data_IF_356640672776
#
_entry.id   IF_356640672776
#
_cell.length_a   1.000
_cell.length_b   1.000
_cell.length_c   1.000
_cell.angle_alpha   90.00
_cell.angle_beta   90.00
_cell.angle_gamma   90.00
#
_symmetry.space_group_name_H-M   'P 1'
#
loop_
_entity.id
_entity.type
_entity.pdbx_description
1 polymer ?
#
# COMPACT_ATOMS: atom_id res chain seq x y z
N UNK A 1 7.80 -19.75 -8.39
CA UNK A 1 7.13 -18.41 -9.04
C UNK A 1 5.72 -18.91 -8.08
N UNK A 2 5.66 -18.01 -7.70
CA UNK A 2 4.22 -17.21 -6.75
C UNK A 2 3.10 -16.84 -7.90
N UNK A 3 1.88 -18.07 -7.85
CA UNK A 3 1.03 -17.79 -9.13
C UNK A 3 0.16 -16.72 -8.74
N UNK A 4 -0.99 -16.37 -9.01
CA UNK A 4 -1.97 -15.49 -8.66
C UNK A 4 -2.96 -16.37 -7.59
N UNK A 5 -3.01 -17.81 -7.46
CA UNK A 5 -3.63 -18.59 -6.96
C UNK A 5 -3.63 -18.45 -4.87
N UNK A 6 -1.71 -18.57 -5.08
CA UNK A 6 -1.55 -18.26 -3.58
C UNK A 6 -1.48 -16.81 -3.15
N UNK A 7 -1.52 -15.81 -4.28
CA UNK A 7 -1.71 -14.34 -3.71
C UNK A 7 -3.02 -14.42 -3.25
N UNK A 8 -4.09 -14.38 -3.95
CA UNK A 8 -5.94 -14.79 -3.83
C UNK A 8 -5.95 -15.46 -2.62
N UNK A 9 -4.84 -16.87 -2.26
CA UNK A 9 -5.14 -17.30 -1.01
C UNK A 9 -5.02 -16.58 0.15
N UNK A 10 -3.53 -16.02 -0.12
CA UNK A 10 -3.28 -15.05 1.49
C UNK A 10 -3.81 -14.06 1.55
N UNK A 11 -4.62 -13.18 0.73
CA UNK A 11 -4.82 -12.05 0.92
C UNK A 11 -6.70 -11.48 0.17
N UNK A 12 -7.48 -12.67 -0.23
CA UNK A 12 -8.61 -11.89 -0.75
C UNK A 12 -9.59 -11.92 0.31
N UNK A 13 -9.00 -12.37 1.66
CA UNK A 13 -10.18 -12.18 2.77
C UNK A 13 -9.89 -10.98 3.71
N UNK A 14 -8.97 -10.64 3.27
CA UNK A 14 -7.81 -9.59 3.89
C UNK A 14 -7.75 -7.58 3.73
N UNK A 15 -7.62 -7.85 2.00
CA UNK A 15 -7.45 -6.64 1.76
C UNK A 15 -8.96 -5.98 1.39
N UNK A 16 -8.88 -4.50 1.98
CA UNK A 16 -10.12 -3.73 1.74
C UNK A 16 -10.03 -3.27 0.15
N UNK A 17 -9.07 -2.58 -0.08
CA UNK A 17 -9.04 -2.64 -1.77
C UNK A 17 -10.12 -3.54 -2.57
N UNK A 18 -10.63 -2.59 -3.61
CA UNK A 18 -11.93 -3.30 -4.32
C UNK A 18 -10.94 -3.83 -5.34
N UNK A 19 -10.30 -5.02 -5.57
CA UNK A 19 -9.87 -5.82 -6.53
C UNK A 19 -10.91 -6.93 -7.13
N UNK A 20 -10.82 -6.58 -8.79
CA UNK A 20 -11.69 -7.71 -9.26
C UNK A 20 -10.95 -8.80 -9.44
N UNK A 21 -10.98 -9.67 -8.28
CA UNK A 21 -9.85 -10.72 -8.20
C UNK A 21 -10.67 -11.64 -9.32
N UNK A 22 -11.43 -11.89 -9.82
CA UNK A 22 -11.98 -13.07 -11.12
C UNK A 22 -11.62 -12.79 -12.28
N UNK A 23 -11.25 -10.89 -12.77
CA UNK A 23 -10.72 -10.72 -14.01
C UNK A 23 -9.10 -10.76 -13.81
N UNK A 24 -8.76 -10.76 -12.69
CA UNK A 24 -7.43 -11.30 -12.54
C UNK A 24 -6.58 -12.39 -12.35
N UNK A 25 -7.63 -13.19 -11.88
CA UNK A 25 -7.25 -14.51 -12.15
C UNK A 25 -7.98 -14.89 -13.85
N UNK A 26 -8.89 -14.51 -14.52
CA UNK A 26 -8.86 -14.70 -16.05
C UNK A 26 -7.98 -14.24 -16.91
N UNK A 27 -7.06 -13.08 -16.34
CA UNK A 27 -5.63 -12.22 -17.30
C UNK A 27 -4.40 -12.84 -16.95
N UNK A 28 -4.74 -14.14 -15.68
CA UNK A 28 -3.13 -15.41 -15.02
C UNK A 28 -2.45 -13.93 -14.94
N UNK A 29 -2.30 -13.09 -13.93
CA UNK A 29 -1.65 -11.95 -13.56
C UNK A 29 -0.70 -12.60 -13.00
N UNK A 30 0.98 -12.08 -13.25
CA UNK A 30 2.10 -12.48 -12.93
C UNK A 30 2.08 -11.49 -11.26
N UNK A 31 2.97 -12.25 -9.86
CA UNK A 31 2.99 -12.17 -8.87
C UNK A 31 4.29 -12.03 -8.86
N UNK A 32 5.15 -11.24 -8.50
CA UNK A 32 6.57 -10.61 -8.11
C UNK A 32 6.41 -11.34 -6.32
N UNK A 33 7.73 -11.36 -5.82
CA UNK A 33 7.88 -11.53 -4.25
C UNK A 33 9.35 -11.04 -4.37
N UNK A 34 9.57 -10.18 -3.69
CA UNK A 34 10.83 -9.26 -2.94
C UNK A 34 10.67 -9.30 -1.65
N UNK A 35 11.85 -9.63 -0.67
CA UNK A 35 12.02 -9.30 0.42
C UNK A 35 12.76 -7.91 0.92
N UNK A 36 12.24 -7.79 1.54
CA UNK A 36 12.76 -5.84 2.03
C UNK A 36 12.99 -5.99 3.33
N UNK A 37 14.31 -5.37 3.95
CA UNK A 37 14.83 -5.26 5.00
C UNK A 37 14.84 -4.12 5.65
N UNK A 38 14.46 -3.37 6.87
CA UNK A 38 14.76 -1.85 7.47
C UNK A 38 13.71 -0.94 7.17
N UNK A 39 12.93 -0.03 8.13
CA UNK A 39 12.22 0.52 8.03
C UNK A 39 12.09 1.32 6.85
N UNK A 40 13.54 2.27 6.66
CA UNK A 40 13.60 3.38 5.92
C UNK A 40 13.01 2.66 4.50
N UNK A 41 12.72 2.14 3.67
CA UNK A 41 12.08 0.98 2.69
C UNK A 41 10.94 0.92 2.62
N UNK A 42 10.32 0.80 3.71
CA UNK A 42 8.70 0.95 3.91
C UNK A 42 8.37 2.36 3.71
N UNK A 43 9.28 3.55 3.63
CA UNK A 43 9.10 5.44 3.58
C UNK A 43 8.63 4.82 1.67
N UNK A 44 8.96 4.09 0.95
CA UNK A 44 9.22 4.22 -0.56
C UNK A 44 7.86 3.72 -1.38
N UNK A 45 7.32 3.02 -0.32
CA UNK A 45 5.66 2.37 -0.87
C UNK A 45 4.73 3.95 -0.76
N UNK A 46 3.64 3.27 -1.51
CA UNK A 46 2.67 4.34 -2.13
C UNK A 46 1.41 3.37 -1.02
N UNK A 47 0.44 4.24 -0.42
CA UNK A 47 -0.49 3.92 0.30
C UNK A 47 -1.70 4.33 -0.55
N UNK A 48 -2.86 3.60 -0.04
CA UNK A 48 -4.38 3.87 -0.14
C UNK A 48 -4.65 5.38 0.10
N UNK A 49 -3.89 5.88 0.70
CA UNK A 49 -4.01 7.13 1.45
C UNK A 49 -3.86 8.76 0.93
N UNK A 50 -4.89 9.49 0.36
CA UNK A 50 -4.86 10.44 -0.60
C UNK A 50 -4.72 11.91 0.08
N UNK A 51 -4.69 12.80 -0.87
CA UNK A 51 -4.61 14.23 -0.46
C UNK A 51 -4.82 15.01 -1.57
N UNK A 52 -5.96 16.07 -1.22
CA UNK A 52 -5.80 16.97 -2.57
C UNK A 52 -4.77 17.64 -2.64
N UNK A 53 -5.35 18.84 -3.80
CA UNK A 53 -4.24 19.78 -4.33
C UNK A 53 -3.48 20.62 -3.28
N UNK A 54 -4.42 21.05 -1.78
CA UNK A 54 -3.85 21.55 -0.49
C UNK A 54 -3.75 20.36 0.57
N UNK A 55 -3.15 19.98 0.07
CA UNK A 55 -2.32 18.60 1.19
C UNK A 55 -3.39 18.01 2.23
N UNK A 56 -4.91 18.20 1.95
CA UNK A 56 -5.79 17.50 2.88
C UNK A 56 -5.91 16.12 2.77
N UNK A 57 -6.60 15.53 3.45
CA UNK A 57 -6.73 14.22 3.52
C UNK A 57 -8.52 14.09 2.60
N UNK A 58 -8.08 13.35 1.50
CA UNK A 58 -9.30 12.85 -0.06
C UNK A 58 -9.06 11.88 -0.14
N UNK A 59 -10.12 11.20 -0.60
CA UNK A 59 -10.81 9.81 -1.01
C UNK A 59 -10.15 9.57 -2.64
N UNK A 60 -9.73 8.86 -2.70
CA UNK A 60 -8.86 8.19 -4.34
C UNK A 60 -10.23 8.67 -5.31
N UNK A 61 -11.39 8.82 -5.43
CA UNK A 61 -12.57 9.18 -6.40
C UNK A 61 -12.20 10.86 -6.53
N UNK A 62 -11.69 11.58 -5.58
CA UNK A 62 -11.77 12.93 -5.72
C UNK A 62 -11.16 13.65 -6.74
N UNK A 63 -11.55 14.53 -7.61
CA UNK A 63 -10.95 15.05 -8.68
C UNK A 63 -9.16 15.50 -7.99
N UNK A 64 -8.30 15.32 -8.45
CA UNK A 64 -6.89 16.12 -8.18
C UNK A 64 -6.38 14.90 -6.84
N UNK A 65 -6.97 14.17 -6.39
CA UNK A 65 -6.67 13.46 -5.13
C UNK A 65 -5.23 12.43 -5.26
N UNK A 66 -4.27 12.47 -4.77
CA UNK A 66 -3.12 11.73 -5.13
C UNK A 66 -2.31 10.64 -4.20
N UNK A 67 -2.17 9.60 -4.12
CA UNK A 67 -2.17 8.74 -3.32
C UNK A 67 -0.66 8.97 -2.77
N UNK A 68 -0.23 9.29 -1.53
CA UNK A 68 0.95 9.42 -0.72
C UNK A 68 1.53 8.28 -0.42
N UNK A 69 3.46 8.36 -0.56
CA UNK A 69 4.01 7.33 0.26
C UNK A 69 3.55 7.40 1.10
N UNK A 70 4.50 6.06 2.14
CA UNK A 70 4.29 6.19 3.44
C UNK A 70 5.46 7.53 3.90
N UNK A 71 6.09 7.55 3.60
CA UNK A 71 7.04 8.67 4.22
C UNK A 71 6.12 10.55 4.05
N UNK A 72 5.56 10.17 3.21
CA UNK A 72 4.76 11.54 3.00
C UNK A 72 3.38 11.26 3.68
N UNK A 73 3.25 10.56 4.18
CA UNK A 73 1.89 10.10 5.14
C UNK A 73 2.72 9.91 6.43
N UNK A 74 3.57 9.71 6.44
CA UNK A 74 4.14 10.07 7.76
C UNK A 74 4.49 11.66 8.51
N UNK A 75 4.57 12.26 6.99
CA UNK A 75 5.01 14.22 7.46
C UNK A 75 3.41 14.38 7.58
N UNK A 76 2.40 13.95 7.24
CA UNK A 76 0.98 14.62 7.37
C UNK A 76 0.25 13.92 9.01
N UNK A 77 1.31 13.02 9.52
CA UNK A 77 0.93 12.41 10.54
C UNK A 77 -0.41 13.21 11.33
N UNK A 78 -0.14 14.21 11.85
CA UNK A 78 -0.75 15.24 13.01
C UNK A 78 -2.09 15.69 12.27
N UNK A 79 -2.68 15.65 10.99
CA UNK A 79 -3.23 16.07 9.62
C UNK A 79 -4.55 15.15 9.72
N UNK A 80 -4.07 13.79 10.20
CA UNK A 80 -4.75 12.45 9.98
C UNK A 80 -6.25 12.75 10.53
N UNK A 81 -7.49 11.93 10.15
CA UNK A 81 -8.18 11.87 11.25
C UNK A 81 -8.00 10.85 12.54
N UNK A 82 -8.92 11.29 13.50
CA UNK A 82 -8.06 10.42 14.71
C UNK A 82 -8.58 9.36 14.56
N UNK A 83 -9.37 8.79 14.12
CA UNK A 83 -9.48 7.39 14.09
C UNK A 83 -8.14 6.41 13.77
N UNK A 84 -7.93 7.13 12.29
CA UNK A 84 -6.90 6.88 11.70
C UNK A 84 -4.93 6.66 12.75
N UNK A 85 -4.82 7.97 13.12
CA UNK A 85 -3.88 8.51 14.73
C UNK A 85 -3.99 7.31 15.34
N UNK A 86 -5.08 7.36 15.78
CA UNK A 86 -5.09 6.01 17.26
C UNK A 86 -5.15 4.65 16.49
N UNK A 87 -5.70 3.98 15.39
CA UNK A 87 -4.87 3.31 14.57
C UNK A 87 -3.40 2.85 14.98
N UNK A 88 -3.08 3.66 14.17
CA UNK A 88 -1.19 4.33 14.01
C UNK A 88 -0.85 3.82 15.31
N UNK A 89 -1.13 4.95 16.33
CA UNK A 89 -0.49 4.63 17.91
C UNK A 89 -0.73 3.24 18.17
N UNK A 90 -1.60 2.64 18.65
CA UNK A 90 -1.86 1.56 19.02
C UNK A 90 -0.68 0.47 18.20
N UNK A 91 -0.45 0.31 16.67
CA UNK A 91 0.38 -0.69 16.62
C UNK A 91 1.97 -0.28 16.32
N UNK A 92 2.40 0.93 16.27
CA UNK A 92 3.51 1.32 17.06
C UNK A 92 3.73 1.07 18.76
N UNK A 93 2.64 1.01 19.58
CA UNK A 93 3.29 0.97 20.56
C UNK A 93 2.85 -0.72 20.55
N UNK A 94 2.51 -1.24 19.94
CA UNK A 94 2.67 -2.57 20.14
C UNK A 94 4.40 -3.40 19.73
N UNK A 95 4.71 -2.22 18.49
CA UNK A 95 5.93 -2.42 17.79
C UNK A 95 7.22 -2.05 18.94
N UNK A 96 6.89 -0.87 19.49
CA UNK A 96 7.49 -0.41 20.25
C UNK A 96 8.05 -1.36 21.90
N UNK A 97 7.15 -2.09 21.91
CA UNK A 97 7.02 -3.06 23.09
C UNK A 97 7.63 -4.29 23.13
N UNK A 98 7.88 -4.71 21.65
CA UNK A 98 8.54 -5.52 20.84
C UNK A 98 10.31 -5.90 20.93
N UNK A 99 10.48 -7.06 21.87
CA UNK A 99 12.13 -7.05 21.15
C UNK A 99 11.95 -8.01 19.56
N UNK A 100 11.02 -8.49 19.27
CA UNK A 100 11.18 -9.34 18.33
C UNK A 100 11.22 -8.14 16.62
N UNK A 101 11.95 -8.67 15.72
CA UNK A 101 12.02 -7.97 14.41
C UNK A 101 9.74 -8.08 13.86
N UNK A 102 9.98 -6.61 13.55
CA UNK A 102 8.49 -6.48 12.79
C UNK A 102 8.46 -7.28 11.55
N UNK A 103 7.51 -8.20 11.50
CA UNK A 103 7.95 -9.14 10.29
C UNK A 103 6.50 -9.15 9.73
N UNK A 104 6.30 -8.41 8.02
CA UNK A 104 5.12 -7.57 7.06
C UNK A 104 4.65 -8.74 5.56
N UNK A 105 4.33 -9.08 5.97
CA UNK A 105 3.51 -10.09 4.41
C UNK A 105 2.62 -8.58 3.80
N UNK A 106 3.24 -8.09 3.02
CA UNK A 106 2.45 -6.88 2.13
C UNK A 106 1.98 -7.27 0.48
N UNK A 107 0.64 -7.14 0.66
CA UNK A 107 0.38 -7.33 -0.73
C UNK A 107 0.49 -5.69 -1.44
N UNK A 108 0.55 -5.71 -2.68
CA UNK A 108 1.34 -4.75 -3.73
C UNK A 108 0.74 -4.73 -5.27
N UNK A 109 0.17 -3.53 -5.79
CA UNK A 109 0.10 -4.13 -7.16
C UNK A 109 1.05 -2.62 -7.65
N UNK A 110 2.01 -2.82 -8.64
CA UNK A 110 2.57 -2.42 -9.48
C UNK A 110 2.46 -1.15 -10.37
N UNK A 111 2.92 0.22 -9.87
CA UNK A 111 2.24 1.41 -10.53
C UNK A 111 3.40 1.71 -11.34
N UNK A 112 3.80 2.21 -12.12
CA UNK A 112 4.76 2.24 -12.80
C UNK A 112 6.44 1.77 -12.96
N UNK A 113 6.96 2.29 -11.98
CA UNK A 113 8.26 1.85 -10.75
C UNK A 113 7.76 1.78 -9.31
N UNK A 114 6.69 2.07 -9.23
CA UNK A 114 6.17 2.02 -7.49
C UNK A 114 5.35 1.03 -7.08
N UNK A 115 5.14 0.61 -6.12
CA UNK A 115 4.72 -0.52 -5.42
C UNK A 115 3.56 0.55 -4.79
N UNK A 116 2.12 0.32 -4.95
CA UNK A 116 0.48 0.64 -4.06
C UNK A 116 0.64 -0.37 -3.14
N UNK A 117 0.62 -0.17 -2.26
CA UNK A 117 -0.05 -0.73 -0.52
C UNK A 117 -1.60 -1.36 -1.08
N UNK A 118 -1.76 -2.48 -1.24
CA UNK A 118 -3.39 -2.97 -1.32
C UNK A 118 -3.91 -3.00 0.15
N UNK A 119 -2.98 -3.35 0.98
CA UNK A 119 -3.72 -3.45 2.76
C UNK A 119 -2.51 -2.86 3.42
N UNK A 120 -2.94 -3.23 5.12
CA UNK A 120 -1.71 -2.60 5.83
C UNK A 120 -1.07 -1.28 6.12
N UNK A 121 -1.27 -0.14 5.28
CA UNK A 121 -1.09 0.82 5.33
C UNK A 121 -0.75 1.82 6.92
N UNK A 122 -1.96 1.45 8.06
CA UNK A 122 -1.51 1.98 9.52
C UNK A 122 -0.45 0.78 9.74
N UNK A 123 -0.05 -0.88 9.70
CA UNK A 123 0.67 -1.20 10.05
C UNK A 123 2.07 -0.90 9.68
N UNK A 124 2.28 -0.62 8.08
CA UNK A 124 3.13 0.01 7.34
C UNK A 124 3.62 1.53 8.03
N UNK A 125 3.15 2.08 8.19
CA UNK A 125 3.31 3.61 8.86
C UNK A 125 3.70 3.44 10.16
N UNK A 126 3.12 2.43 10.86
CA UNK A 126 3.90 2.67 12.42
C UNK A 126 4.96 2.08 12.57
N UNK A 127 5.34 0.76 11.44
CA UNK A 127 6.21 0.54 11.69
C UNK A 127 7.41 1.52 11.28
N UNK A 128 7.02 2.28 9.88
CA UNK A 128 7.88 3.44 9.43
C UNK A 128 8.01 4.65 10.26
N UNK A 129 7.37 4.70 11.70
CA UNK A 129 7.27 5.86 12.59
C UNK A 129 8.16 5.46 13.24
N UNK A 130 7.78 4.42 14.17
CA UNK A 130 9.12 3.44 15.17
C UNK A 130 10.00 3.17 14.52
N UNK A 131 10.53 3.55 13.51
CA UNK A 131 11.87 3.18 13.09
C UNK A 131 11.80 1.54 13.49
N UNK A 132 11.31 0.60 13.08
CA UNK A 132 11.38 -1.00 13.73
C UNK A 132 12.04 -1.43 12.92
N UNK A 133 12.94 -2.87 13.19
CA UNK A 133 13.45 -3.83 12.67
C UNK A 133 12.67 -4.09 11.66
N UNK A 134 12.62 -3.79 10.23
CA UNK A 134 11.34 -4.37 9.40
C UNK A 134 12.16 -5.59 8.88
N UNK A 135 11.40 -7.11 8.31
CA UNK A 135 11.35 -7.90 7.29
C UNK A 135 9.96 -8.20 6.64
N UNK A 136 10.00 -7.27 5.73
CA UNK A 136 8.90 -7.49 4.61
C UNK A 136 9.23 -8.33 3.75
N UNK A 137 8.14 -9.37 3.41
CA UNK A 137 7.90 -9.99 2.25
C UNK A 137 7.06 -9.20 1.47
N UNK A 138 7.46 -8.47 -0.08
CA UNK A 138 6.28 -8.20 -0.54
C UNK A 138 5.66 -8.88 -1.76
N UNK A 139 4.52 -9.40 -1.61
CA UNK A 139 3.92 -9.68 -3.17
C UNK A 139 3.27 -8.57 -3.81
N UNK A 140 3.57 -8.80 -5.11
CA UNK A 140 3.15 -7.89 -6.37
C UNK A 140 2.60 -7.79 -6.86
N UNK A 141 1.24 -7.91 -7.62
CA UNK A 141 0.05 -8.19 -8.67
C UNK A 141 1.23 -7.22 -10.07
N UNK A 142 1.39 -7.59 -11.20
CA UNK A 142 1.51 -7.21 -11.96
C UNK A 142 0.84 -7.57 -13.00
N UNK A 143 0.22 -6.37 -13.23
CA UNK A 143 -1.03 -6.29 -13.76
C UNK A 143 -1.51 -5.03 -14.38
N UNK A 144 -2.36 -4.71 -15.34
CA UNK A 144 -2.86 -3.50 -16.17
C UNK A 144 -3.19 -2.62 -15.45
N UNK A 145 -2.47 -1.31 -15.79
CA UNK A 145 -3.10 0.06 -14.97
C UNK A 145 -4.94 0.27 -15.63
N UNK A 146 -6.02 -0.58 -15.04
CA UNK A 146 -6.97 0.02 -15.64
C UNK A 146 -7.84 0.20 -13.96
N UNK A 147 -8.93 1.01 -13.75
CA UNK A 147 -10.24 1.07 -12.98
C UNK A 147 -10.68 0.04 -12.87
N UNK A 148 -11.53 -1.05 -13.84
CA UNK A 148 -11.87 -1.92 -14.08
C UNK A 148 -11.02 -3.18 -13.09
N UNK A 149 -9.86 -3.04 -13.02
CA UNK A 149 -9.36 -4.33 -11.93
C UNK A 149 -8.90 -3.30 -10.37
N UNK A 150 -8.91 -2.42 -10.56
CA UNK A 150 -8.51 -1.68 -9.04
C UNK A 150 -9.22 -0.29 -9.39
N UNK A 151 -10.37 0.19 -8.61
CA UNK A 151 -10.92 1.50 -8.85
C UNK A 151 -10.02 2.76 -8.56
N UNK A 152 -9.24 2.45 -7.36
CA UNK A 152 -8.07 3.66 -7.42
C UNK A 152 -6.61 3.63 -8.17
N UNK A 153 -6.80 2.86 -9.07
CA UNK A 153 -5.56 3.28 -10.38
C UNK A 153 -5.96 4.44 -10.81
N UNK A 154 -7.40 4.51 -11.04
CA UNK A 154 -7.82 6.09 -12.12
C UNK A 154 -6.56 6.91 -11.76
N UNK A 155 -6.54 7.53 -10.24
CA UNK A 155 -5.98 8.53 -9.90
C UNK A 155 -4.23 8.55 -9.94
N UNK A 156 -4.31 7.22 -9.85
CA UNK A 156 -2.72 6.84 -9.58
C UNK A 156 -1.85 6.55 -11.62
N UNK A 157 -2.70 6.79 -12.73
CA UNK A 157 -2.14 6.51 -13.58
C UNK A 157 -1.91 8.22 -13.97
N UNK A 158 -2.67 9.63 -13.63
CA UNK A 158 -2.56 10.64 -14.17
C UNK A 158 -1.20 11.34 -13.69
N UNK A 159 -0.42 10.39 -12.46
CA UNK A 159 1.24 10.86 -12.84
C UNK A 159 1.80 9.92 -13.96
N UNK A 160 1.59 8.62 -14.32
CA UNK A 160 2.42 7.91 -14.93
C UNK A 160 2.38 7.98 -16.25
N UNK A 161 1.47 8.43 -17.07
CA UNK A 161 1.41 8.64 -18.22
C UNK A 161 1.28 9.56 -19.34
N UNK A 162 2.48 10.61 -19.14
CA UNK A 162 2.98 10.77 -20.29
C UNK A 162 2.74 9.99 -21.54
N UNK A 163 1.84 9.04 -22.12
CA UNK A 163 1.81 8.93 -23.26
C UNK A 163 2.72 9.23 -24.25
N UNK A 164 3.92 8.73 -25.02
CA UNK A 164 4.44 9.26 -25.81
C UNK A 164 3.94 8.13 -26.89
#
# INVERSE_FOLDING_TARGET
MTDFDDFARLFSGSIRAQLDWRALAELNVPVTQQVTVGWAALGELRTVWHVDAAGRPADWFEPGATALTVREAAALHDSWPRARQERVAAFRAQLEASTEPFVLLLPTYRVADELLLLDSSHRVLAGYLARAEVRALIMTLVAPLSPELLPDLGSLVVRGHGSS
#
